data_IF_996344517062
#
_entry.id   IF_996344517062
#
_cell.length_a   1.000
_cell.length_b   1.000
_cell.length_c   1.000
_cell.angle_alpha   90.00
_cell.angle_beta   90.00
_cell.angle_gamma   90.00
#
_symmetry.space_group_name_H-M   'P 1'
#
loop_
_entity.id
_entity.type
_entity.pdbx_description
1 polymer ?
#
# COMPACT_ATOMS: atom_id res chain seq x y z
N UNK A 1 10.75 -3.45 14.17
CA UNK A 1 11.61 -4.48 13.51
C UNK A 1 11.81 -4.28 12.30
N UNK A 2 13.11 -4.23 11.54
CA UNK A 2 13.16 -4.04 10.00
C UNK A 2 12.71 -5.03 9.35
N UNK A 3 12.55 -4.66 7.51
CA UNK A 3 12.17 -5.78 6.84
C UNK A 3 12.83 -6.72 6.85
N UNK A 4 14.29 -6.38 6.58
CA UNK A 4 15.70 -6.78 6.32
C UNK A 4 15.86 -8.40 8.09
N UNK A 5 15.28 -7.86 8.72
CA UNK A 5 15.61 -8.79 9.77
C UNK A 5 14.49 -10.08 9.94
N UNK A 6 12.87 -9.40 9.41
CA UNK A 6 12.46 -10.56 8.97
C UNK A 6 12.29 -11.26 8.28
N UNK A 7 12.74 -10.77 7.16
CA UNK A 7 13.60 -11.79 5.57
C UNK A 7 14.33 -12.52 5.97
N UNK A 8 15.60 -12.32 7.11
CA UNK A 8 16.70 -13.28 7.29
C UNK A 8 16.08 -14.02 7.90
N UNK A 9 14.77 -13.84 9.35
CA UNK A 9 13.94 -15.07 10.33
C UNK A 9 13.47 -15.89 8.96
N UNK A 10 12.78 -15.57 8.45
CA UNK A 10 11.97 -16.18 6.89
C UNK A 10 12.91 -17.42 6.68
N UNK A 11 14.00 -16.54 6.10
CA UNK A 11 15.17 -17.42 5.43
C UNK A 11 15.60 -18.27 6.00
N UNK A 12 16.09 -18.20 7.18
CA UNK A 12 16.88 -19.17 8.36
C UNK A 12 15.75 -20.39 8.66
N UNK A 13 14.03 -20.05 8.72
CA UNK A 13 13.09 -20.82 8.82
C UNK A 13 12.91 -21.81 7.88
N UNK A 14 12.97 -21.47 6.70
CA UNK A 14 12.71 -21.74 5.12
C UNK A 14 14.20 -23.24 5.16
N UNK A 15 15.44 -22.91 5.43
CA UNK A 15 16.40 -23.29 5.05
C UNK A 15 16.64 -24.47 6.26
N UNK A 16 16.24 -23.69 7.31
CA UNK A 16 16.56 -24.82 8.69
C UNK A 16 18.39 -23.95 9.28
N UNK A 17 18.48 -23.16 9.00
CA UNK A 17 19.74 -22.78 9.80
C UNK A 17 19.81 -21.66 8.57
N UNK A 18 21.53 -21.37 8.37
CA UNK A 18 22.29 -20.65 7.57
C UNK A 18 22.03 -20.71 6.09
N UNK A 19 21.24 -20.06 5.34
CA UNK A 19 21.37 -20.48 3.83
C UNK A 19 22.29 -20.77 3.81
N UNK A 20 22.49 -21.31 2.56
CA UNK A 20 23.36 -22.29 1.20
C UNK A 20 23.79 -20.93 0.31
N UNK A 21 24.55 -21.03 -0.67
CA UNK A 21 24.72 -20.07 -1.60
C UNK A 21 23.92 -20.41 -2.71
N UNK A 22 23.27 -22.29 -2.28
CA UNK A 22 22.16 -22.62 -3.57
C UNK A 22 21.01 -21.89 -2.83
N UNK A 23 20.19 -21.92 -2.15
CA UNK A 23 19.21 -20.72 -1.48
C UNK A 23 18.36 -20.51 -2.98
N UNK A 24 18.03 -20.83 -3.94
CA UNK A 24 16.46 -20.19 -4.64
C UNK A 24 15.67 -19.49 -4.33
N UNK A 25 15.81 -19.29 -3.09
CA UNK A 25 14.39 -17.98 -2.77
C UNK A 25 14.94 -16.96 -2.69
N UNK A 26 15.00 -15.84 -3.53
CA UNK A 26 16.09 -14.47 -2.86
C UNK A 26 15.08 -13.61 -2.09
N UNK A 27 16.23 -12.82 -1.44
CA UNK A 27 15.19 -11.44 -0.02
C UNK A 27 14.39 -10.36 -1.18
N UNK A 28 14.39 -10.36 -2.37
CA UNK A 28 13.33 -9.59 -3.12
C UNK A 28 11.83 -10.39 -2.70
N UNK A 29 12.13 -11.79 -3.83
CA UNK A 29 10.87 -12.38 -3.99
C UNK A 29 10.02 -12.70 -2.07
N UNK A 30 11.25 -13.11 -1.22
CA UNK A 30 10.13 -12.86 0.25
C UNK A 30 9.87 -11.44 0.80
N UNK A 31 10.64 -10.10 0.19
CA UNK A 31 10.16 -9.57 0.38
C UNK A 31 8.29 -8.85 -0.38
N UNK A 32 8.42 -9.63 -1.16
CA UNK A 32 7.24 -9.53 -1.84
C UNK A 32 6.12 -10.29 -1.20
N UNK A 33 6.49 -11.79 -1.31
CA UNK A 33 4.79 -12.29 -0.34
C UNK A 33 5.36 -11.56 1.33
N UNK A 34 6.00 -10.77 1.93
CA UNK A 34 6.15 -9.86 3.00
C UNK A 34 4.95 -8.89 2.70
N UNK A 35 4.78 -8.59 1.30
CA UNK A 35 3.92 -6.90 0.62
C UNK A 35 2.71 -7.74 0.69
N UNK A 36 2.88 -8.80 0.17
CA UNK A 36 1.13 -9.66 -0.17
C UNK A 36 0.45 -10.53 1.15
N UNK A 37 1.31 -10.68 2.42
CA UNK A 37 0.85 -11.08 3.57
C UNK A 37 -0.03 -9.79 4.22
N UNK A 38 0.88 -8.44 3.99
CA UNK A 38 0.60 -7.20 4.61
C UNK A 38 -1.30 -6.84 3.92
N UNK A 39 -0.82 -7.10 2.55
CA UNK A 39 -2.19 -6.23 2.01
C UNK A 39 -3.41 -7.23 2.78
N UNK A 40 -2.81 -8.69 2.40
CA UNK A 40 -3.59 -9.70 3.21
C UNK A 40 -4.56 -9.44 4.23
N UNK A 41 -3.75 -9.35 5.01
CA UNK A 41 -4.16 -8.54 6.78
C UNK A 41 -4.72 -7.19 7.09
N UNK A 42 -4.96 -6.59 5.97
CA UNK A 42 -5.09 -5.43 5.95
C UNK A 42 -6.88 -5.14 5.32
N UNK A 43 -6.81 -6.61 4.25
CA UNK A 43 -8.43 -6.82 3.39
C UNK A 43 -8.77 -7.51 4.42
N UNK A 44 -8.25 -8.64 5.59
CA UNK A 44 -9.22 -9.19 6.39
C UNK A 44 -9.34 -8.25 7.66
N UNK A 45 -8.90 -7.11 8.11
CA UNK A 45 -8.81 -6.36 9.20
C UNK A 45 -10.40 -5.53 8.49
N UNK A 46 -10.40 -4.85 7.15
CA UNK A 46 -11.10 -4.04 6.65
C UNK A 46 -12.54 -4.52 6.84
N UNK A 47 -12.66 -6.26 6.75
CA UNK A 47 -13.62 -6.88 6.05
C UNK A 47 -14.25 -7.28 7.71
N UNK A 48 -13.45 -7.53 8.75
CA UNK A 48 -13.58 -7.62 10.11
C UNK A 48 -14.35 -6.46 10.79
N UNK A 49 -13.48 -5.32 10.46
CA UNK A 49 -14.96 -4.18 10.73
C UNK A 49 -15.70 -3.91 10.56
N UNK A 50 -15.82 -4.40 9.01
CA UNK A 50 -17.46 -4.20 8.45
C UNK A 50 -18.16 -5.73 9.94
N UNK A 51 -18.01 -6.63 9.58
CA UNK A 51 -18.92 -7.50 9.69
C UNK A 51 -18.80 -7.38 11.56
N UNK A 52 -18.14 -7.32 12.37
CA UNK A 52 -18.05 -6.58 13.76
C UNK A 52 -18.79 -5.23 14.17
N UNK A 53 -17.81 -4.53 13.94
CA UNK A 53 -18.76 -2.92 13.75
C UNK A 53 -19.34 -2.62 13.24
N UNK A 54 -19.76 -2.71 12.11
CA UNK A 54 -20.58 -1.87 10.93
C UNK A 54 -19.27 -1.16 10.61
N UNK A 55 -18.48 -0.55 10.48
CA UNK A 55 -16.91 0.63 10.12
C UNK A 55 -16.63 0.20 8.81
N UNK A 56 -16.83 0.81 8.16
CA UNK A 56 -16.45 0.67 6.66
C UNK A 56 -14.79 1.57 7.25
N UNK A 57 -13.33 0.64 8.05
CA UNK A 57 -12.21 1.39 8.19
C UNK A 57 -11.15 -0.06 8.12
N UNK A 58 -10.10 0.41 8.23
CA UNK A 58 -8.90 -1.01 8.25
C UNK A 58 -8.58 -0.09 9.46
N UNK A 59 -7.70 -1.10 10.45
CA UNK A 59 -6.76 -0.33 12.23
C UNK A 59 -5.51 0.56 11.64
N UNK A 60 -5.50 1.42 12.24
CA UNK A 60 -4.27 3.04 12.10
C UNK A 60 -3.17 2.30 11.49
N UNK A 61 -2.80 0.72 12.58
CA UNK A 61 -1.35 0.62 12.55
C UNK A 61 -0.90 0.15 10.49
N UNK A 62 -2.29 0.18 9.66
CA UNK A 62 -2.05 -0.04 8.29
C UNK A 62 -1.53 1.11 7.67
N UNK A 63 -2.06 2.56 8.63
CA UNK A 63 -1.81 3.49 7.13
C UNK A 63 -0.73 3.87 7.60
N UNK A 64 -0.29 4.49 6.40
CA UNK A 64 0.75 5.52 6.22
C UNK A 64 0.61 6.52 6.11
N UNK A 65 1.49 7.49 6.45
CA UNK A 65 1.17 9.14 6.35
C UNK A 65 2.67 9.71 5.73
N UNK A 66 1.98 10.38 4.29
CA UNK A 66 3.06 10.75 3.23
C UNK A 66 2.67 12.26 3.13
N UNK A 67 3.65 13.12 3.56
CA UNK A 67 3.71 14.69 4.28
C UNK A 67 4.24 15.30 2.83
N UNK A 68 4.22 16.85 2.54
CA UNK A 68 4.58 17.77 1.56
C UNK A 68 4.84 16.77 0.37
N UNK A 69 3.35 16.50 -0.78
CA UNK A 69 3.19 16.00 -1.54
C UNK A 69 2.91 17.03 -2.26
N UNK A 70 3.36 17.76 -3.46
CA UNK A 70 3.32 19.01 -4.72
C UNK A 70 2.43 18.73 -5.33
N UNK A 71 1.43 19.21 -5.78
CA UNK A 71 0.41 19.28 -6.83
C UNK A 71 0.60 20.14 -7.88
N UNK A 72 0.66 19.63 -9.16
CA UNK A 72 0.60 20.00 -10.57
C UNK A 72 -0.54 20.00 -11.09
N UNK A 73 -0.69 20.55 -12.33
CA UNK A 73 -1.43 20.86 -12.88
C UNK A 73 -1.16 19.80 -14.53
N UNK A 74 -2.11 18.66 -14.55
CA UNK A 74 -1.80 18.23 -15.88
C UNK A 74 -2.31 19.14 -16.75
N UNK A 75 -1.71 19.30 -18.03
CA UNK A 75 -1.86 20.10 -19.33
C UNK A 75 -3.12 19.92 -19.99
N UNK A 76 -3.59 18.20 -19.96
CA UNK A 76 -4.24 17.64 -21.59
C UNK A 76 -5.55 17.36 -20.72
N UNK A 77 -5.59 17.29 -19.18
CA UNK A 77 -7.14 17.24 -18.83
C UNK A 77 -7.24 18.07 -17.79
N UNK A 78 -6.33 19.52 -18.01
CA UNK A 78 -7.02 20.33 -17.06
C UNK A 78 -6.95 19.98 -15.50
N UNK A 79 -6.89 19.25 -15.11
CA UNK A 79 -6.95 18.28 -13.51
C UNK A 79 -5.84 18.83 -12.97
N UNK A 80 -5.67 18.99 -11.31
CA UNK A 80 -4.44 18.81 -10.53
C UNK A 80 -4.44 17.59 -10.62
N UNK A 81 -3.03 16.95 -10.26
CA UNK A 81 -2.75 15.88 -9.74
C UNK A 81 -1.63 16.01 -8.90
N UNK A 82 -1.27 14.55 -8.64
CA UNK A 82 -0.08 14.15 -7.12
C UNK A 82 -0.07 13.08 -7.37
N UNK A 83 1.56 12.71 -7.65
CA UNK A 83 2.15 11.54 -7.55
C UNK A 83 2.28 11.20 -6.35
N UNK A 84 1.32 9.41 -5.96
CA UNK A 84 1.82 9.20 -4.38
C UNK A 84 2.81 8.40 -4.40
N UNK A 85 3.60 8.24 -3.43
CA UNK A 85 5.09 7.65 -3.36
C UNK A 85 4.58 6.03 -3.38
N UNK A 86 3.28 5.46 -3.35
CA UNK A 86 3.03 4.04 -3.34
C UNK A 86 1.88 4.12 -3.92
N UNK A 87 1.34 2.61 -4.38
CA UNK A 87 0.18 2.35 -5.05
C UNK A 87 -0.66 2.22 -3.81
N UNK A 88 -2.20 3.10 -3.72
CA UNK A 88 -2.88 2.97 -2.41
C UNK A 88 -3.64 0.89 -2.33
N UNK A 89 -3.88 0.68 -1.48
CA UNK A 89 -4.08 -1.09 -1.61
C UNK A 89 -5.97 -0.61 -1.91
N UNK A 90 -5.72 -1.26 -2.93
CA UNK A 90 -7.59 -1.67 -3.57
C UNK A 90 -8.61 -1.85 -2.45
N UNK A 91 -9.04 -1.00 -1.40
CA UNK A 91 -10.47 -1.29 -0.48
C UNK A 91 -11.72 -1.03 -1.64
N UNK A 92 -12.64 -1.36 -0.87
CA UNK A 92 -14.38 -1.34 -1.58
C UNK A 92 -14.65 0.32 -1.41
N UNK A 93 -15.24 0.93 -2.49
CA UNK A 93 -15.36 2.47 -2.34
C UNK A 93 -14.07 3.54 -1.91
N UNK A 94 -13.03 3.17 -2.32
CA UNK A 94 -11.76 3.85 -2.18
C UNK A 94 -11.36 4.15 -1.13
N UNK A 95 -11.52 3.42 0.21
CA UNK A 95 -11.41 3.16 1.54
C UNK A 95 -9.43 3.07 1.36
N UNK A 96 -9.04 2.97 0.65
CA UNK A 96 -7.46 2.76 1.01
C UNK A 96 -6.55 4.05 0.64
N UNK A 97 -7.83 5.09 0.82
CA UNK A 97 -7.26 6.04 1.34
C UNK A 97 -7.87 6.87 2.00
N UNK A 98 -7.25 7.07 3.67
CA UNK A 98 -8.09 7.48 4.44
C UNK A 98 -8.26 8.85 4.78
N UNK A 99 -7.38 9.84 4.59
CA UNK A 99 -7.61 10.91 4.60
C UNK A 99 -6.44 12.05 3.66
N UNK A 100 -6.84 13.27 3.07
CA UNK A 100 -6.67 13.86 2.30
C UNK A 100 -6.63 14.96 2.82
N UNK A 101 -5.73 16.32 3.38
CA UNK A 101 -5.49 17.41 3.76
C UNK A 101 -4.30 18.37 2.62
N UNK A 102 -4.98 19.61 3.14
CA UNK A 102 -4.63 20.62 2.52
C UNK A 102 -3.93 21.71 3.59
N UNK A 103 -2.24 21.28 4.52
CA UNK A 103 -2.18 22.26 5.57
C UNK A 103 -1.95 23.85 5.21
N UNK A 104 -2.98 24.55 5.72
CA UNK A 104 -3.48 26.14 5.83
C UNK A 104 -2.18 26.54 6.97
N UNK A 105 -2.05 27.78 6.86
CA UNK A 105 -0.92 28.78 7.70
C UNK A 105 -1.93 29.27 9.02
N UNK A 106 -3.07 28.80 8.93
CA UNK A 106 -4.29 29.40 9.72
C UNK A 106 -4.50 27.62 10.41
N UNK A 107 -3.72 26.58 10.25
CA UNK A 107 -4.27 25.73 10.76
C UNK A 107 -5.76 24.96 10.68
N UNK A 108 -6.12 25.09 9.76
CA UNK A 108 -7.08 24.69 9.79
C UNK A 108 -7.50 24.18 8.05
N UNK A 109 -7.23 22.59 8.35
CA UNK A 109 -6.95 21.97 7.09
C UNK A 109 -8.05 21.62 6.37
N UNK A 110 -8.27 21.91 4.96
CA UNK A 110 -9.11 21.70 4.04
C UNK A 110 -8.85 20.20 3.98
N UNK A 111 -10.21 19.47 3.70
CA UNK A 111 -10.12 18.45 3.58
C UNK A 111 -11.09 18.10 1.87
N UNK A 112 -10.74 17.19 0.77
CA UNK A 112 -10.67 17.16 -0.43
C UNK A 112 -12.14 16.17 -0.39
N UNK A 113 -13.21 16.63 -0.68
CA UNK A 113 -14.57 15.30 -1.42
C UNK A 113 -14.11 14.05 -1.71
N UNK A 114 -13.61 12.68 -1.21
CA UNK A 114 -13.70 11.89 -2.72
C UNK A 114 -14.97 11.74 -3.38
N UNK A 115 -14.34 11.10 -4.61
CA UNK A 115 -15.53 10.52 -5.63
C UNK A 115 -15.35 9.92 -6.47
N UNK A 116 -15.95 9.13 -7.41
CA UNK A 116 -15.73 8.16 -8.36
C UNK A 116 -15.83 8.81 -9.09
N UNK A 117 -14.56 8.38 -10.35
CA UNK A 117 -14.88 8.62 -11.76
C UNK A 117 -16.18 8.59 -12.38
N UNK A 118 -17.25 8.10 -12.45
CA UNK A 118 -18.68 8.19 -12.75
C UNK A 118 -19.34 9.32 -12.39
N UNK A 119 -18.51 9.88 -11.14
CA UNK A 119 -19.16 10.74 -10.31
C UNK A 119 -19.28 11.89 -11.46
N UNK A 120 -17.78 12.15 -11.63
CA UNK A 120 -16.91 13.65 -12.44
C UNK A 120 -18.05 14.09 -13.15
N UNK A 121 -18.75 12.99 -14.62
CA UNK A 121 -20.02 13.40 -15.59
C UNK A 121 -20.87 14.37 -14.78
N UNK A 122 -21.01 13.34 -13.72
CA UNK A 122 -22.51 14.29 -13.10
C UNK A 122 -22.09 15.86 -12.43
N UNK A 123 -20.43 16.38 -11.87
CA UNK A 123 -20.04 17.41 -11.35
C UNK A 123 -19.90 18.51 -12.52
N UNK A 124 -19.59 17.81 -13.50
CA UNK A 124 -19.96 19.18 -14.39
C UNK A 124 -20.90 19.99 -14.76
N UNK A 125 -21.94 19.24 -14.28
CA UNK A 125 -23.69 19.67 -14.60
C UNK A 125 -24.29 20.19 -13.35
N UNK A 126 -23.31 20.72 -11.98
CA UNK A 126 -24.11 20.66 -10.60
C UNK A 126 -23.30 22.43 -10.51
N UNK A 127 -23.94 23.46 -10.28
CA UNK A 127 -23.53 24.70 -9.81
C UNK A 127 -22.80 23.90 -8.61
N UNK A 128 -22.01 23.76 -8.65
CA UNK A 128 -20.80 23.61 -7.29
C UNK A 128 -20.32 25.09 -6.82
N UNK A 129 -20.28 24.58 -5.23
CA UNK A 129 -19.74 25.32 -4.60
C UNK A 129 -17.72 26.31 -4.93
N UNK A 130 -17.48 27.14 -5.43
CA UNK A 130 -15.89 27.08 -5.95
C UNK A 130 -15.30 26.56 -4.74
N UNK A 131 -15.38 26.84 -3.40
CA UNK A 131 -14.51 25.86 -2.18
C UNK A 131 -14.18 24.50 -2.37
N UNK A 132 -15.59 24.18 -2.65
CA UNK A 132 -15.21 22.33 -2.80
C UNK A 132 -14.04 22.22 -3.70
N UNK A 133 -13.26 20.96 -2.78
CA UNK A 133 -12.38 19.97 -3.69
C UNK A 133 -12.29 18.98 -3.93
N UNK A 134 -12.42 18.37 -5.17
CA UNK A 134 -12.63 16.82 -4.92
C UNK A 134 -11.78 15.77 -6.10
N UNK A 135 -11.75 14.77 -5.15
CA UNK A 135 -10.37 14.02 -5.66
C UNK A 135 -10.72 12.40 -5.62
N UNK A 136 -9.93 11.74 -6.57
CA UNK A 136 -10.28 10.36 -6.58
C UNK A 136 -8.63 9.99 -7.26
N UNK A 137 -8.49 8.44 -6.83
CA UNK A 137 -7.54 7.95 -7.19
C UNK A 137 -7.57 7.22 -8.20
N UNK A 138 -6.18 7.18 -9.01
CA UNK A 138 -6.28 6.61 -10.16
C UNK A 138 -4.29 5.89 -10.24
N UNK A 139 -4.03 4.93 -9.52
CA UNK A 139 -3.08 3.76 -9.87
C UNK A 139 -2.38 4.42 -8.73
N UNK A 140 -0.66 5.24 -8.99
CA UNK A 140 -0.19 6.23 -8.11
C UNK A 140 -0.35 7.08 -8.32
N UNK A 141 -1.38 7.95 -9.20
CA UNK A 141 -2.12 9.41 -9.20
C UNK A 141 -3.13 9.57 -8.69
N UNK A 142 -3.35 10.65 -7.45
CA UNK A 142 -3.96 11.27 -6.94
C UNK A 142 -5.00 12.54 -7.59
N UNK A 143 -5.74 12.51 -8.30
CA UNK A 143 -6.32 13.57 -9.07
C UNK A 143 -6.77 14.59 -8.23
N UNK A 144 -7.56 15.49 -8.62
CA UNK A 144 -8.30 16.90 -7.96
C UNK A 144 -9.01 17.80 -8.84
N UNK A 145 -10.11 18.08 -8.52
CA UNK A 145 -10.89 18.85 -9.34
C UNK A 145 -11.69 20.42 -8.62
N UNK A 146 -10.84 21.28 -8.86
CA UNK A 146 -11.03 22.71 -8.61
C UNK A 146 -11.04 23.57 -9.03
N UNK A 147 -11.85 24.28 -8.83
CA UNK A 147 -12.12 25.84 -9.54
C UNK A 147 -10.84 26.94 -8.74
N UNK A 148 -10.48 26.48 -7.39
CA UNK A 148 -9.41 26.65 -7.46
C UNK A 148 -8.13 26.78 -7.58
N UNK A 149 -7.15 27.40 -7.52
CA UNK A 149 -5.82 26.78 -7.96
C UNK A 149 -4.81 26.25 -7.14
N UNK A 150 -4.65 24.84 -7.54
CA UNK A 150 -3.72 23.87 -6.66
C UNK A 150 -2.66 24.10 -6.42
N UNK A 151 -2.06 24.39 -7.72
CA UNK A 151 -0.58 24.67 -7.81
C UNK A 151 0.79 24.81 -6.79
N UNK A 152 0.91 24.06 -6.63
CA UNK A 152 2.38 24.22 -5.51
C UNK A 152 1.98 24.34 -4.11
N UNK A 153 0.73 24.13 -3.86
CA UNK A 153 0.06 23.49 -2.79
C UNK A 153 0.64 21.90 -2.04
N UNK A 154 0.76 22.28 -1.15
CA UNK A 154 1.24 20.46 -0.32
C UNK A 154 -0.11 20.13 0.02
N UNK A 155 0.45 18.84 -0.09
CA UNK A 155 -1.47 17.83 0.65
C UNK A 155 -0.63 16.94 1.68
N UNK A 156 -1.32 16.44 2.70
CA UNK A 156 -0.83 15.25 3.50
C UNK A 156 -1.89 14.29 3.28
N UNK A 157 -1.59 12.74 2.47
CA UNK A 157 -2.07 11.86 2.12
C UNK A 157 -1.75 10.81 3.60
N UNK A 158 -3.03 10.27 4.01
CA UNK A 158 -3.11 9.25 5.11
C UNK A 158 -3.62 7.80 4.19
N UNK A 159 -2.82 6.82 3.48
CA UNK A 159 -3.50 5.84 2.61
C UNK A 159 -2.68 4.13 3.76
N UNK A 160 -3.86 3.33 3.72
CA UNK A 160 -3.02 1.80 2.84
C UNK A 160 -2.16 1.70 2.29
N UNK A 161 -0.63 1.65 2.18
CA UNK A 161 -0.29 1.01 1.21
C UNK A 161 0.99 0.31 1.87
N UNK A 162 1.07 -1.03 1.72
CA UNK A 162 1.72 -2.55 1.69
C UNK A 162 2.96 -2.93 0.38
N UNK A 163 2.71 -2.06 -0.22
CA UNK A 163 4.19 -1.75 -1.12
C UNK A 163 5.26 -1.00 -0.76
N UNK A 164 6.32 -2.29 -0.34
CA UNK A 164 7.27 -1.42 -0.06
C UNK A 164 9.02 -2.40 -0.85
N UNK A 165 9.60 -1.44 -1.34
CA UNK A 165 10.88 -1.93 -1.87
C UNK A 165 12.19 -1.75 -0.98
N UNK A 166 11.88 -0.73 -0.05
CA UNK A 166 13.54 -0.85 0.80
C UNK A 166 12.99 -1.46 1.81
N UNK A 167 14.21 -2.66 2.37
CA UNK A 167 14.39 -3.93 2.91
C UNK A 167 14.80 -2.96 4.31
N UNK A 168 15.45 -1.58 4.47
CA UNK A 168 15.86 -1.08 5.66
C UNK A 168 14.36 -0.49 6.30
N UNK A 169 13.45 -0.65 5.99
CA UNK A 169 12.30 -0.23 6.37
C UNK A 169 11.74 -0.41 7.28
N UNK A 170 11.39 -0.09 8.43
CA UNK A 170 10.25 -0.91 9.83
C UNK A 170 9.27 -1.32 9.19
N UNK A 171 8.81 -2.31 9.74
CA UNK A 171 7.72 -2.48 9.28
C UNK A 171 6.68 -1.82 10.78
N UNK A 172 5.70 -1.16 10.34
CA UNK A 172 5.11 -0.37 11.47
C UNK A 172 3.49 -1.22 11.96
N UNK A 173 3.75 -2.35 12.02
CA UNK A 173 3.38 -3.29 12.93
C UNK A 173 2.90 -4.00 13.89
N UNK A 174 1.73 -4.20 14.71
CA UNK A 174 2.51 -4.72 16.13
C UNK A 174 3.34 -6.37 15.68
N UNK A 175 3.69 -6.52 17.05
CA UNK A 175 4.64 -7.79 17.08
C UNK A 175 3.33 -8.86 16.86
N UNK A 176 2.34 -9.27 17.44
CA UNK A 176 1.34 -10.13 17.18
C UNK A 176 1.20 -10.74 15.60
N UNK A 177 0.89 -9.25 14.78
CA UNK A 177 0.96 -9.88 13.49
C UNK A 177 2.13 -10.32 12.59
N UNK A 178 3.12 -10.29 13.15
CA UNK A 178 4.89 -10.23 12.47
C UNK A 178 4.43 -12.21 13.00
N UNK A 179 3.96 -12.55 13.33
CA UNK A 179 3.61 -14.18 13.50
C UNK A 179 2.80 -14.58 12.49
N UNK A 180 1.83 -13.82 11.97
CA UNK A 180 0.66 -14.21 11.20
C UNK A 180 1.57 -14.10 9.66
N UNK A 181 2.37 -12.90 9.20
CA UNK A 181 3.09 -12.38 8.26
C UNK A 181 3.73 -13.79 7.70
N UNK A 182 4.90 -14.11 9.27
CA UNK A 182 5.70 -15.41 9.11
C UNK A 182 4.69 -16.47 8.32
N UNK A 183 3.52 -16.71 9.12
CA UNK A 183 3.19 -18.08 8.65
C UNK A 183 2.41 -17.97 7.11
N UNK A 184 2.03 -17.02 6.91
CA UNK A 184 1.18 -16.76 5.64
C UNK A 184 2.66 -16.62 4.88
N UNK A 185 3.72 -15.94 4.78
CA UNK A 185 4.62 -16.21 3.80
C UNK A 185 5.76 -17.96 3.76
N UNK A 186 5.63 -18.09 5.18
CA UNK A 186 5.75 -20.04 4.68
C UNK A 186 4.82 -20.80 4.13
N UNK A 187 3.57 -20.26 4.09
CA UNK A 187 2.65 -20.92 3.52
C UNK A 187 2.67 -21.17 1.76
N UNK A 188 3.12 -20.08 1.27
CA UNK A 188 3.63 -19.36 0.00
C UNK A 188 4.47 -20.31 -0.34
N UNK A 189 5.80 -20.39 0.64
CA UNK A 189 6.97 -20.55 0.07
C UNK A 189 7.65 -22.28 0.37
N UNK A 190 6.84 -22.55 1.16
CA UNK A 190 7.16 -23.82 1.27
C UNK A 190 6.91 -24.75 0.22
N UNK A 191 5.96 -24.88 -0.45
CA UNK A 191 5.57 -25.80 -1.55
C UNK A 191 6.61 -25.33 -2.55
N UNK A 192 7.44 -24.07 -2.66
CA UNK A 192 8.14 -23.68 -3.52
C UNK A 192 9.46 -24.63 -3.61
N UNK A 193 10.04 -25.13 -2.51
CA UNK A 193 11.07 -25.41 -2.09
C UNK A 193 11.37 -26.57 -2.41
N UNK A 194 10.28 -27.48 -2.17
CA UNK A 194 9.97 -28.70 -2.26
C UNK A 194 9.84 -29.05 -3.85
N UNK A 195 9.69 -28.40 -5.08
CA UNK A 195 9.84 -28.26 -6.36
C UNK A 195 11.48 -28.39 -6.50
N UNK A 196 11.64 -29.63 -7.36
CA UNK A 196 13.19 -29.85 -7.86
C UNK A 196 12.98 -28.79 -8.70
N UNK A 197 14.27 -27.64 -8.68
CA UNK A 197 15.04 -27.26 -9.84
C UNK A 197 15.57 -27.87 -10.85
N UNK A 198 16.42 -28.79 -10.73
CA UNK A 198 16.80 -29.43 -11.62
C UNK A 198 15.98 -30.27 -12.05
N UNK A 199 15.26 -30.20 -13.41
CA UNK A 199 14.63 -31.26 -14.66
C UNK A 199 15.55 -32.16 -15.22
N UNK A 200 17.00 -31.84 -14.90
CA UNK A 200 17.92 -32.61 -15.85
C UNK A 200 18.99 -33.19 -14.75
N UNK A 201 18.38 -35.03 -14.91
CA UNK A 201 19.11 -35.93 -14.05
C UNK A 201 20.41 -36.21 -14.28
N UNK A 202 21.22 -35.05 -14.05
CA UNK A 202 22.80 -35.26 -14.70
C UNK A 202 23.64 -36.38 -13.63
N UNK A 203 23.24 -36.77 -12.76
CA UNK A 203 23.51 -37.68 -11.91
C UNK A 203 25.06 -36.70 -10.94
N UNK A 204 24.63 -35.21 -11.07
CA UNK A 204 25.42 -35.15 -9.77
C UNK A 204 24.43 -34.90 -8.29
N UNK A 205 23.07 -35.02 -8.33
CA UNK A 205 22.62 -35.31 -7.34
C UNK A 205 22.78 -36.14 -6.23
N UNK A 206 23.68 -35.75 -5.49
CA UNK A 206 24.19 -36.10 -3.84
C UNK A 206 22.52 -35.98 -3.26
N UNK A 207 22.18 -37.61 -2.93
CA UNK A 207 20.91 -37.43 -1.88
C UNK A 207 21.98 -37.32 -0.72
#
# INVERSE_FOLDING_TARGET
MTRKVLIEQIRRMLYGGVPTDDANITEKEINLYINEALAYMAKVNYTDSIKLDGVETVSDVFYLTFKNLAITRDTDTGYYSLDLPQVPLGLARGYGISTVTFPTATGLAKSPIPISVRELDYMDNLKQPPSKIFYWPEGKKLWFKSYTNLVGRLAIVRMVSTENSDMEAELNVPQEYITDIINLVMGQLRPRKATPQDSTNDGLDKL
#
